data_IF_880290558946
#
_entry.id   IF_880290558946
#
_cell.length_a   1.000
_cell.length_b   1.000
_cell.length_c   1.000
_cell.angle_alpha   90.00
_cell.angle_beta   90.00
_cell.angle_gamma   90.00
#
_symmetry.space_group_name_H-M   'P 1'
#
loop_
_entity.id
_entity.type
_entity.pdbx_description
1 polymer ?
#
# COMPACT_ATOMS: atom_id res chain seq x y z
N UNK A 1 -23.14 -19.74 82.17
CA UNK A 1 -22.18 -19.36 82.01
C UNK A 1 -22.73 -19.33 80.07
N UNK A 2 -22.93 -18.43 79.99
CA UNK A 2 -23.38 -17.91 78.21
C UNK A 2 -22.54 -17.92 77.55
N UNK A 3 -22.00 -18.45 76.32
CA UNK A 3 -21.16 -17.99 75.42
C UNK A 3 -21.75 -17.35 74.55
N UNK A 4 -21.09 -16.41 74.34
CA UNK A 4 -21.07 -15.57 72.83
C UNK A 4 -20.33 -15.79 71.91
N UNK A 5 -21.35 -16.20 70.41
CA UNK A 5 -20.37 -16.23 69.35
C UNK A 5 -20.42 -14.72 68.42
N UNK A 6 -19.03 -14.69 68.07
CA UNK A 6 -18.82 -13.33 67.38
C UNK A 6 -18.65 -14.40 65.75
N UNK A 7 -19.86 -13.49 65.27
CA UNK A 7 -19.63 -13.74 63.70
C UNK A 7 -18.81 -12.45 62.91
N UNK A 8 -17.31 -12.69 62.36
CA UNK A 8 -17.06 -11.88 61.54
C UNK A 8 -17.54 -11.47 60.51
N UNK A 9 -18.27 -10.62 59.83
CA UNK A 9 -18.15 -10.69 58.51
C UNK A 9 -17.32 -9.99 57.68
N UNK A 10 -16.18 -11.03 56.61
CA UNK A 10 -15.75 -10.50 55.49
C UNK A 10 -16.42 -9.61 54.42
N UNK A 11 -15.98 -8.42 54.16
CA UNK A 11 -16.45 -7.50 53.21
C UNK A 11 -15.48 -7.84 52.42
N UNK A 12 -15.85 -8.42 51.28
CA UNK A 12 -15.30 -8.67 50.02
C UNK A 12 -15.43 -7.61 48.92
N UNK A 13 -14.60 -6.58 48.87
CA UNK A 13 -14.65 -5.46 48.36
C UNK A 13 -14.08 -6.02 47.06
N UNK A 14 -15.08 -6.21 45.91
CA UNK A 14 -14.56 -6.52 44.51
C UNK A 14 -14.40 -5.49 43.87
N UNK A 15 -12.54 -4.51 43.04
CA UNK A 15 -12.33 -4.38 42.99
C UNK A 15 -12.69 -4.44 41.58
N UNK A 16 -13.91 -3.97 40.61
CA UNK A 16 -13.66 -3.83 39.61
C UNK A 16 -13.07 -3.10 38.79
N UNK A 17 -12.07 -3.98 37.80
CA UNK A 17 -11.04 -2.77 36.69
C UNK A 17 -12.33 -2.71 35.61
N UNK A 18 -12.30 -1.27 35.70
CA UNK A 18 -12.99 -0.93 34.42
C UNK A 18 -11.83 -0.63 33.73
N UNK A 19 -11.68 -1.27 33.21
CA UNK A 19 -10.46 -1.47 32.14
C UNK A 19 -11.37 -0.68 30.69
N UNK A 20 -11.40 0.70 30.67
CA UNK A 20 -12.29 1.27 29.64
C UNK A 20 -11.33 1.06 28.61
N UNK A 21 -11.59 -0.09 27.31
CA UNK A 21 -10.98 -0.02 26.14
C UNK A 21 -10.96 1.66 25.74
N UNK A 22 -10.31 2.39 25.85
CA UNK A 22 -10.00 3.83 24.77
C UNK A 22 -10.37 3.37 23.41
N UNK A 23 -11.45 3.23 22.77
CA UNK A 23 -11.21 2.94 21.21
C UNK A 23 -11.05 4.61 20.89
N UNK A 24 -9.83 4.28 20.20
CA UNK A 24 -8.65 5.23 19.70
C UNK A 24 -9.45 5.77 18.32
N UNK A 25 -9.16 7.10 18.39
CA UNK A 25 -10.32 7.96 17.54
C UNK A 25 -9.74 8.07 15.96
N UNK A 26 -10.48 7.81 15.34
CA UNK A 26 -10.37 7.81 14.08
C UNK A 26 -9.02 8.55 13.35
N UNK A 27 -8.48 7.93 12.38
CA UNK A 27 -6.69 8.90 11.86
C UNK A 27 -7.16 9.79 11.26
N UNK A 28 -6.77 11.08 11.46
CA UNK A 28 -7.54 12.12 10.78
C UNK A 28 -6.10 12.53 9.32
N UNK A 29 -7.14 12.72 8.42
CA UNK A 29 -6.36 13.15 7.48
C UNK A 29 -6.63 14.83 6.92
N UNK A 30 -5.43 15.00 6.10
CA UNK A 30 -4.98 16.37 6.34
C UNK A 30 -5.48 16.32 4.13
N UNK A 31 -5.92 17.18 4.00
CA UNK A 31 -5.90 17.80 2.04
C UNK A 31 -4.34 17.91 1.68
N UNK A 32 -4.19 17.48 1.12
CA UNK A 32 -3.34 18.63 -0.34
C UNK A 32 -3.60 18.99 -1.17
N UNK A 33 -2.90 19.89 -2.22
CA UNK A 33 -3.04 20.65 -2.88
C UNK A 33 -4.54 20.03 -3.64
N UNK A 34 -5.22 21.37 -3.57
CA UNK A 34 -6.58 20.94 -4.40
C UNK A 34 -7.48 19.86 -3.91
N UNK A 35 -7.11 19.43 -2.65
CA UNK A 35 -8.00 17.91 -2.41
C UNK A 35 -7.27 17.38 -3.37
N UNK A 36 -6.18 17.21 -3.77
CA UNK A 36 -6.00 16.45 -5.13
C UNK A 36 -5.48 14.90 -4.22
N UNK A 37 -5.19 14.61 -2.89
CA UNK A 37 -4.70 13.90 -2.66
C UNK A 37 -4.90 14.22 -0.60
N UNK A 38 -5.56 13.25 -0.01
CA UNK A 38 -5.49 13.39 1.59
C UNK A 38 -4.02 12.61 2.09
N UNK A 39 -3.80 12.93 3.54
CA UNK A 39 -2.87 11.96 3.99
C UNK A 39 -2.99 11.86 5.55
N UNK A 40 -2.31 11.32 5.98
CA UNK A 40 -2.27 10.67 7.82
C UNK A 40 -0.64 11.10 7.80
N UNK A 41 -0.15 12.28 8.61
CA UNK A 41 1.40 12.08 8.80
C UNK A 41 1.75 11.70 10.61
N UNK A 42 1.11 11.53 10.99
CA UNK A 42 0.87 11.61 12.75
C UNK A 42 0.92 9.66 13.31
N UNK A 43 1.88 9.49 11.82
CA UNK A 43 2.21 8.06 11.58
C UNK A 43 2.80 7.36 13.37
N UNK A 44 3.18 6.29 13.76
CA UNK A 44 3.58 5.45 15.05
C UNK A 44 3.99 4.35 14.37
N UNK A 45 3.92 3.63 13.11
CA UNK A 45 4.14 2.90 12.93
C UNK A 45 5.15 2.71 11.56
N UNK A 46 6.07 1.80 11.28
CA UNK A 46 6.47 1.43 10.52
C UNK A 46 6.18 1.03 9.22
N UNK A 47 5.32 1.43 8.52
CA UNK A 47 4.36 1.28 7.59
C UNK A 47 3.37 2.33 6.94
N UNK A 48 3.77 2.79 5.64
CA UNK A 48 3.27 3.39 4.73
C UNK A 48 2.17 2.71 4.03
N UNK A 49 0.66 3.13 4.31
CA UNK A 49 0.14 2.77 2.76
C UNK A 49 -0.37 4.07 1.90
N UNK A 50 -0.12 3.90 0.72
CA UNK A 50 -0.62 4.27 -0.48
C UNK A 50 -1.68 3.53 -1.28
N UNK A 51 -2.02 4.65 -1.89
CA UNK A 51 -3.35 3.88 -2.69
C UNK A 51 -3.30 5.57 -3.72
N UNK A 52 -3.01 5.19 -4.86
CA UNK A 52 -3.14 6.48 -5.94
C UNK A 52 -4.29 6.88 -6.95
N UNK A 53 -4.97 5.48 -7.19
CA UNK A 53 -5.83 5.38 -8.53
C UNK A 53 -7.59 4.96 -7.82
N UNK A 54 -7.55 5.80 -6.54
CA UNK A 54 -9.08 5.38 -6.37
C UNK A 54 -9.45 6.46 -6.02
N UNK A 55 -9.21 8.01 -6.83
CA UNK A 55 -9.97 8.99 -7.02
C UNK A 55 -10.95 9.36 -7.62
N UNK A 56 -11.77 10.13 -7.82
CA UNK A 56 -12.59 10.72 -8.87
C UNK A 56 -12.92 11.90 -9.00
N UNK A 57 -12.42 12.78 -8.47
CA UNK A 57 -12.05 14.46 -8.36
C UNK A 57 -11.47 14.62 -9.63
N UNK A 58 -12.10 15.81 -10.51
CA UNK A 58 -12.37 15.85 -11.84
C UNK A 58 -12.22 17.30 -12.12
N UNK A 59 -11.04 18.22 -11.35
CA UNK A 59 -11.01 19.37 -12.05
C UNK A 59 -10.92 20.09 -13.51
N UNK A 60 -12.28 20.85 -13.62
CA UNK A 60 -12.65 20.97 -14.95
C UNK A 60 -11.15 21.87 -15.91
N UNK A 61 -10.46 22.64 -15.19
CA UNK A 61 -9.21 23.36 -15.39
C UNK A 61 -8.47 22.31 -15.97
N UNK A 62 -8.07 21.48 -15.07
CA UNK A 62 -7.07 20.45 -15.71
C UNK A 62 -7.42 19.36 -17.33
N UNK A 63 -6.43 19.50 -18.17
CA UNK A 63 -6.78 18.82 -19.05
C UNK A 63 -7.22 17.05 -18.80
N UNK A 64 -7.98 16.55 -19.50
CA UNK A 64 -7.61 14.94 -19.44
C UNK A 64 -6.61 14.58 -19.63
N UNK A 65 -5.85 13.00 -19.54
CA UNK A 65 -4.88 12.57 -19.71
C UNK A 65 -5.19 11.92 -20.87
N UNK A 66 -6.67 11.33 -21.67
CA UNK A 66 -7.22 10.65 -22.79
C UNK A 66 -6.22 11.12 -23.90
N UNK A 67 -5.95 12.39 -23.77
CA UNK A 67 -5.24 13.20 -25.32
C UNK A 67 -3.75 12.92 -25.14
N UNK A 68 -3.23 11.57 -24.17
CA UNK A 68 -1.87 11.17 -24.45
C UNK A 68 -0.80 12.25 -24.29
N UNK A 69 0.21 11.27 -24.67
CA UNK A 69 1.60 11.98 -25.56
C UNK A 69 1.58 11.84 -27.02
N UNK A 70 2.76 12.49 -27.82
CA UNK A 70 3.11 12.26 -29.24
C UNK A 70 4.81 11.41 -29.70
N UNK A 71 4.58 10.31 -29.91
CA UNK A 71 5.72 9.71 -30.44
C UNK A 71 5.69 10.33 -31.98
N UNK A 72 7.05 10.81 -32.56
CA UNK A 72 7.68 11.44 -33.26
C UNK A 72 8.45 10.18 -33.96
N UNK A 73 9.59 9.88 -33.13
CA UNK A 73 10.44 8.98 -33.38
C UNK A 73 10.60 8.13 -32.29
N UNK A 74 11.35 6.70 -32.81
CA UNK A 74 11.74 5.57 -31.95
C UNK A 74 10.48 5.10 -31.26
N UNK A 75 10.72 4.53 -29.91
CA UNK A 75 9.51 4.09 -28.93
C UNK A 75 9.14 5.07 -27.56
N UNK A 76 9.91 6.42 -27.87
CA UNK A 76 9.61 7.48 -26.56
C UNK A 76 8.42 8.06 -26.79
N UNK A 77 7.67 8.54 -25.77
CA UNK A 77 6.60 9.58 -25.94
C UNK A 77 7.08 11.05 -25.45
N UNK A 78 6.84 11.96 -26.12
CA UNK A 78 6.80 13.19 -25.30
C UNK A 78 5.22 13.67 -24.58
N UNK A 79 5.24 14.08 -23.85
CA UNK A 79 3.89 14.04 -22.81
C UNK A 79 3.94 15.77 -22.52
N UNK A 80 2.89 16.10 -23.45
CA UNK A 80 2.51 17.89 -23.07
C UNK A 80 0.98 18.20 -23.89
N UNK A 81 0.22 18.71 -22.32
CA UNK A 81 -1.12 18.91 -22.41
C UNK A 81 -1.59 19.63 -23.75
N UNK A 82 -0.87 20.52 -24.20
CA UNK A 82 -1.05 20.95 -25.26
C UNK A 82 -0.67 20.46 -26.69
N UNK A 83 0.39 19.57 -26.62
CA UNK A 83 0.47 19.15 -27.79
C UNK A 83 -0.56 18.10 -28.89
N UNK A 84 -0.97 18.46 -29.67
CA UNK A 84 -2.20 17.67 -30.97
C UNK A 84 -1.89 16.82 -31.47
N UNK A 85 -0.20 16.62 -31.17
CA UNK A 85 0.28 15.32 -32.31
C UNK A 85 -0.49 15.42 -33.45
N UNK A 86 0.18 16.19 -34.72
CA UNK A 86 -0.18 16.45 -35.65
C UNK A 86 0.81 15.47 -36.84
N UNK A 87 2.07 15.59 -36.28
CA UNK A 87 3.08 14.68 -36.50
C UNK A 87 3.64 13.98 -36.18
N UNK A 88 2.98 13.18 -35.51
CA UNK A 88 3.38 11.69 -34.73
C UNK A 88 1.81 10.85 -34.54
N UNK A 89 2.70 9.46 -33.52
CA UNK A 89 1.63 9.03 -33.38
C UNK A 89 0.83 9.03 -31.52
N UNK A 90 -0.03 8.96 -31.53
CA UNK A 90 -0.35 9.29 -29.96
C UNK A 90 -0.20 8.10 -29.44
N UNK A 91 0.05 9.04 -28.40
CA UNK A 91 0.76 7.74 -26.83
C UNK A 91 -0.75 7.63 -26.48
N UNK A 92 -0.54 6.18 -25.61
CA UNK A 92 -1.60 5.94 -24.47
C UNK A 92 -1.84 5.82 -23.50
N UNK A 93 -2.59 6.50 -22.67
CA UNK A 93 -2.32 6.54 -21.23
C UNK A 93 -3.42 5.91 -20.65
N UNK A 94 -2.82 5.39 -19.34
CA UNK A 94 -4.36 4.09 -18.73
C UNK A 94 -4.69 5.27 -17.69
N UNK A 95 -5.75 5.67 -17.90
CA UNK A 95 -7.21 6.47 -16.86
C UNK A 95 -7.86 5.97 -16.33
N UNK A 96 -7.82 4.40 -16.45
CA UNK A 96 -9.01 3.78 -16.01
C UNK A 96 -8.85 4.00 -13.96
N UNK A 97 -9.89 4.26 -13.20
CA UNK A 97 -9.93 4.28 -12.11
C UNK A 97 -9.46 3.20 -10.87
N UNK A 98 -8.94 2.35 -10.18
CA UNK A 98 -9.19 1.95 -9.28
C UNK A 98 -10.08 1.63 -7.84
N UNK A 99 -11.23 1.62 -8.72
CA UNK A 99 -12.52 2.14 -8.27
C UNK A 99 -12.73 0.93 -6.70
N UNK A 100 -12.72 2.37 -5.53
CA UNK A 100 -12.92 1.54 -4.18
C UNK A 100 -10.88 1.12 -3.41
N UNK A 101 -9.84 1.49 -4.11
CA UNK A 101 -8.78 1.20 -3.52
C UNK A 101 -8.72 2.21 -2.66
N UNK A 102 -8.55 3.22 -3.14
CA UNK A 102 -8.31 4.84 -2.18
C UNK A 102 -9.47 4.19 -0.51
N UNK A 103 -10.70 3.89 -0.49
CA UNK A 103 -11.37 3.53 0.86
C UNK A 103 -10.86 1.98 1.62
N UNK A 104 -10.70 1.48 0.41
CA UNK A 104 -9.77 0.07 1.25
C UNK A 104 -9.07 0.20 1.98
N UNK A 105 -7.53 1.28 1.35
CA UNK A 105 -6.57 1.73 1.87
C UNK A 105 -6.89 2.29 3.02
N UNK A 106 -8.26 3.36 3.38
CA UNK A 106 -8.59 3.76 4.97
C UNK A 106 -9.12 2.84 5.60
N UNK A 107 -9.37 1.83 5.18
CA UNK A 107 -9.92 0.92 5.85
C UNK A 107 -9.10 -0.23 7.04
N UNK A 108 -7.98 -0.22 6.15
CA UNK A 108 -6.81 -0.85 6.37
C UNK A 108 -6.32 -0.53 7.03
N UNK A 109 -6.28 0.71 6.79
CA UNK A 109 -5.54 2.21 8.42
C UNK A 109 -6.34 2.09 9.41
N UNK A 110 -7.91 1.87 9.30
CA UNK A 110 -8.40 1.88 10.63
C UNK A 110 -8.20 1.02 11.13
N UNK A 111 -8.11 -0.19 10.51
CA UNK A 111 -8.27 -1.50 11.09
C UNK A 111 -7.04 -1.73 12.21
N UNK A 112 -5.85 -1.18 11.87
CA UNK A 112 -4.48 -0.93 12.39
C UNK A 112 -4.37 -0.10 13.49
N UNK A 113 -5.50 1.06 13.71
CA UNK A 113 -5.36 1.89 14.92
C UNK A 113 -6.41 1.52 15.49
N UNK A 114 -7.42 1.29 15.05
CA UNK A 114 -8.84 1.07 15.99
C UNK A 114 -8.47 -0.70 16.68
N UNK A 115 -8.13 -1.30 16.08
CA UNK A 115 -7.57 -2.66 16.66
C UNK A 115 -6.67 -3.10 17.29
N UNK A 116 -5.29 -2.68 16.57
CA UNK A 116 -3.71 -2.73 17.02
C UNK A 116 -3.53 -2.00 17.32
N UNK A 117 -4.07 -0.25 17.99
CA UNK A 117 -3.23 0.77 18.15
C UNK A 117 -2.16 1.09 17.27
N UNK A 118 -1.67 0.72 16.14
CA UNK A 118 -0.72 0.69 15.09
C UNK A 118 -1.24 1.55 13.83
N UNK A 119 -0.40 2.83 14.18
CA UNK A 119 -0.64 4.14 13.56
C UNK A 119 -0.21 4.45 11.96
N UNK A 120 -0.38 3.39 11.21
CA UNK A 120 0.70 3.76 9.57
C UNK A 120 -0.07 4.85 9.49
N UNK A 121 1.31 5.28 8.73
CA UNK A 121 1.11 6.66 7.41
C UNK A 121 0.46 6.69 6.53
N UNK A 122 -0.15 7.32 5.95
CA UNK A 122 -1.32 7.21 4.76
C UNK A 122 -1.15 8.35 3.80
N UNK A 123 -1.03 7.68 2.40
CA UNK A 123 -1.40 9.00 1.35
C UNK A 123 -2.44 8.38 0.10
N UNK A 124 -3.33 9.14 0.03
CA UNK A 124 -4.63 8.46 -1.25
C UNK A 124 -4.56 9.54 -2.23
N UNK A 125 -4.57 8.80 -3.10
CA UNK A 125 -4.94 9.93 -4.63
C UNK A 125 -6.77 10.59 -4.44
N UNK A 126 -6.86 11.51 -4.42
CA UNK A 126 -8.28 12.15 -4.47
C UNK A 126 -8.58 12.41 -6.00
N UNK A 127 -7.46 13.14 -6.77
CA UNK A 127 -8.30 13.32 -8.34
C UNK A 127 -8.20 11.97 -9.08
N UNK A 128 -8.86 11.86 -10.20
CA UNK A 128 -8.87 10.86 -10.79
C UNK A 128 -7.63 10.88 -11.95
N UNK A 129 -7.10 9.64 -11.98
CA UNK A 129 -6.04 8.98 -12.83
C UNK A 129 -6.51 9.59 -14.70
N UNK A 130 -7.38 10.17 -14.76
CA UNK A 130 -7.62 10.69 -15.82
C UNK A 130 -7.04 12.23 -15.78
N UNK A 131 -6.85 13.10 -14.65
CA UNK A 131 -5.89 14.22 -14.47
C UNK A 131 -5.02 14.30 -14.25
N UNK A 132 -4.68 13.28 -13.04
CA UNK A 132 -2.98 13.08 -13.13
C UNK A 132 -3.03 11.43 -11.92
N UNK A 133 -1.83 10.76 -12.93
CA UNK A 133 -1.54 9.75 -12.57
C UNK A 133 -0.39 9.73 -11.28
N UNK A 134 -0.36 9.61 -10.08
CA UNK A 134 0.66 9.18 -9.00
C UNK A 134 1.38 8.28 -8.86
N UNK A 135 1.11 6.96 -10.01
CA UNK A 135 1.91 6.19 -10.59
C UNK A 135 2.70 5.62 -11.67
N UNK A 136 2.81 7.22 -12.25
CA UNK A 136 3.80 7.27 -13.71
C UNK A 136 4.78 8.40 -13.16
N UNK A 137 5.95 8.33 -13.94
CA UNK A 137 6.81 9.18 -14.55
C UNK A 137 6.10 10.84 -14.06
N UNK A 138 6.52 11.94 -13.87
CA UNK A 138 5.84 13.01 -13.92
C UNK A 138 5.07 13.75 -15.17
N UNK A 139 6.05 13.67 -16.42
CA UNK A 139 5.80 13.37 -17.61
C UNK A 139 4.69 13.25 -18.05
N UNK A 140 4.33 11.86 -17.89
CA UNK A 140 3.46 11.23 -18.40
C UNK A 140 2.26 11.18 -17.58
N UNK A 141 2.78 11.32 -16.35
CA UNK A 141 1.40 11.81 -14.65
C UNK A 141 0.70 12.81 -15.33
N UNK A 142 1.39 13.85 -15.74
CA UNK A 142 1.21 15.84 -15.45
C UNK A 142 0.63 15.58 -16.96
N UNK A 143 1.06 15.13 -18.47
CA UNK A 143 0.87 15.97 -19.41
C UNK A 143 1.72 17.09 -19.27
N UNK A 144 2.56 17.57 -18.25
CA UNK A 144 3.49 18.31 -18.13
C UNK A 144 2.31 19.74 -17.51
N UNK A 145 0.77 19.68 -17.39
CA UNK A 145 0.40 20.82 -16.81
C UNK A 145 0.41 21.41 -15.55
N UNK A 146 0.48 22.72 -15.02
CA UNK A 146 1.26 23.54 -13.89
C UNK A 146 0.14 22.72 -12.87
N UNK A 147 -1.20 22.90 -12.75
CA UNK A 147 -2.03 22.06 -12.13
C UNK A 147 -1.71 20.59 -11.28
N UNK A 148 -1.77 20.15 -12.55
CA UNK A 148 -1.66 18.56 -12.70
C UNK A 148 0.10 17.87 -11.87
N UNK A 149 0.52 18.80 -12.08
CA UNK A 149 2.09 19.12 -11.37
C UNK A 149 2.25 19.45 -10.15
N UNK A 150 1.85 20.26 -9.62
CA UNK A 150 1.30 20.78 -8.31
C UNK A 150 0.77 20.05 -7.36
N UNK A 151 -0.41 19.00 -8.27
CA UNK A 151 -0.91 17.85 -7.24
C UNK A 151 -0.06 16.69 -7.09
N UNK A 152 0.38 16.29 -8.01
CA UNK A 152 1.18 15.24 -8.51
C UNK A 152 2.44 14.78 -7.15
N UNK A 153 3.32 17.16 -6.94
CA UNK A 153 4.36 16.89 -6.24
C UNK A 153 3.39 17.25 -4.42
N UNK A 154 2.35 17.57 -3.90
CA UNK A 154 1.80 17.35 -3.07
C UNK A 154 1.52 16.09 -2.55
N UNK A 155 1.24 15.25 -3.57
CA UNK A 155 1.26 13.21 -3.45
C UNK A 155 2.61 12.93 -2.79
N UNK A 156 3.18 13.23 -4.13
CA UNK A 156 4.95 12.61 -3.37
C UNK A 156 5.64 13.33 -2.49
N UNK A 157 5.45 14.35 -2.28
CA UNK A 157 5.88 15.07 -1.23
C UNK A 157 5.45 14.39 0.38
N UNK A 158 4.28 14.18 0.28
CA UNK A 158 3.92 13.67 1.44
C UNK A 158 4.08 12.60 1.69
N UNK A 159 4.28 11.26 0.47
CA UNK A 159 4.59 10.05 0.63
C UNK A 159 6.46 10.10 0.83
N UNK A 160 7.27 10.93 0.59
CA UNK A 160 8.44 11.52 0.54
C UNK A 160 8.77 11.68 2.21
N UNK A 161 7.85 13.01 2.80
CA UNK A 161 7.65 12.58 3.97
C UNK A 161 7.26 12.10 4.98
N UNK A 162 6.55 10.65 4.63
CA UNK A 162 6.49 9.53 5.59
C UNK A 162 7.17 8.52 5.26
N UNK A 163 8.17 8.64 4.40
CA UNK A 163 9.33 7.72 4.51
C UNK A 163 10.55 8.16 4.85
N UNK A 164 10.57 9.97 5.14
CA UNK A 164 11.77 10.37 5.84
C UNK A 164 11.63 9.81 7.16
N UNK A 165 10.18 10.12 7.83
CA UNK A 165 10.08 9.75 9.22
C UNK A 165 10.61 8.36 9.80
N UNK A 166 9.40 7.56 8.99
CA UNK A 166 9.73 5.80 9.06
C UNK A 166 11.31 5.47 8.62
N UNK A 167 12.55 6.04 8.31
CA UNK A 167 13.53 5.92 8.31
C UNK A 167 14.21 6.53 9.18
N UNK A 168 13.93 7.82 9.83
CA UNK A 168 14.39 8.29 11.03
C UNK A 168 14.43 8.11 12.08
N UNK A 169 13.06 7.42 12.27
CA UNK A 169 12.23 6.66 13.46
C UNK A 169 12.88 5.24 13.68
N UNK A 170 13.01 4.48 12.78
CA UNK A 170 13.19 2.95 12.89
C UNK A 170 14.14 2.49 11.90
N UNK A 171 14.72 3.02 10.76
CA UNK A 171 15.88 2.79 10.51
C UNK A 171 15.17 2.50 9.23
N UNK A 172 14.67 1.38 8.66
CA UNK A 172 13.75 1.26 7.98
C UNK A 172 12.16 0.99 8.01
N UNK A 173 11.35 0.28 7.26
CA UNK A 173 10.14 0.01 7.25
C UNK A 173 9.76 -0.96 6.02
N UNK A 174 8.16 -0.42 5.59
CA UNK A 174 7.08 -1.40 4.38
C UNK A 174 6.62 -0.16 3.88
N UNK A 175 6.43 0.27 2.59
CA UNK A 175 5.57 1.23 1.56
C UNK A 175 4.83 0.31 0.93
N UNK A 176 3.48 -0.29 1.65
CA UNK A 176 2.41 -1.05 0.66
C UNK A 176 1.74 0.08 -0.28
N UNK A 177 1.66 -0.06 -1.46
CA UNK A 177 0.98 0.65 -2.58
C UNK A 177 -0.32 -0.23 -3.73
N UNK A 178 -1.38 0.19 -3.10
CA UNK A 178 -2.78 -0.34 -3.09
C UNK A 178 -3.48 0.04 -4.02
N UNK A 179 -3.67 -1.31 -5.34
CA UNK A 179 -4.18 -1.09 -6.21
C UNK A 179 -5.30 -1.64 -6.37
N UNK A 180 -6.00 -1.63 -7.74
CA UNK A 180 -7.24 -2.49 -8.19
C UNK A 180 -7.39 -3.01 -9.59
N UNK A 181 -7.42 -4.23 -9.41
CA UNK A 181 -7.52 -4.79 -10.90
C UNK A 181 -8.70 -5.16 -11.29
N UNK A 182 -9.02 -5.59 -12.64
CA UNK A 182 -10.14 -6.41 -13.37
C UNK A 182 -10.00 -7.72 -14.28
N UNK A 183 -8.82 -8.06 -13.76
CA UNK A 183 -8.17 -9.80 -14.81
C UNK A 183 -9.15 -10.89 -14.22
N UNK A 184 -8.45 -10.77 -12.68
CA UNK A 184 -9.10 -12.07 -12.18
C UNK A 184 -9.36 -12.10 -10.89
N UNK A 185 -9.67 -13.22 -10.05
CA UNK A 185 -10.13 -13.11 -8.32
C UNK A 185 -8.79 -13.75 -7.77
N UNK A 186 -7.42 -13.06 -7.51
CA UNK A 186 -6.81 -13.54 -6.91
C UNK A 186 -5.82 -11.91 -6.74
N UNK A 187 -5.10 -11.84 -5.78
CA UNK A 187 -4.61 -10.55 -5.21
C UNK A 187 -2.81 -10.98 -6.30
N UNK A 188 -2.19 -9.83 -7.21
CA UNK A 188 -1.16 -9.80 -7.16
C UNK A 188 -0.17 -8.89 -6.57
N UNK A 189 0.83 -9.66 -6.16
CA UNK A 189 1.87 -9.25 -5.22
C UNK A 189 3.25 -8.23 -5.42
N UNK A 190 3.37 -7.35 -6.26
CA UNK A 190 4.25 -6.92 -6.96
C UNK A 190 5.57 -6.61 -6.35
N UNK A 191 6.87 -6.83 -6.70
CA UNK A 191 7.92 -7.10 -6.14
C UNK A 191 8.99 -6.66 -6.90
N UNK A 192 8.60 -5.72 -8.12
CA UNK A 192 9.72 -5.75 -9.47
C UNK A 192 10.24 -6.71 -9.85
N UNK A 193 9.51 -7.83 -9.92
CA UNK A 193 9.80 -9.16 -10.76
C UNK A 193 8.35 -9.33 -11.78
N UNK A 194 9.59 -9.61 -12.77
CA UNK A 194 8.50 -9.96 -13.92
C UNK A 194 8.47 -11.30 -13.98
N UNK A 195 7.19 -12.01 -14.93
CA UNK A 195 6.14 -13.15 -14.70
C UNK A 195 7.56 -14.04 -15.17
N UNK A 196 8.53 -13.42 -16.16
CA UNK A 196 9.92 -14.38 -16.55
C UNK A 196 10.56 -15.03 -15.72
N UNK A 197 11.00 -13.86 -14.47
CA UNK A 197 11.80 -13.84 -13.34
C UNK A 197 10.90 -15.17 -12.65
N UNK A 198 9.99 -14.74 -12.35
CA UNK A 198 8.88 -15.60 -11.12
C UNK A 198 8.29 -16.91 -11.86
N UNK A 199 8.38 -16.85 -12.88
CA UNK A 199 7.93 -18.23 -13.65
C UNK A 199 9.08 -19.82 -13.56
N UNK A 200 10.60 -18.98 -13.09
CA UNK A 200 11.59 -20.06 -13.35
C UNK A 200 11.60 -20.38 -11.70
N UNK A 201 12.22 -21.82 -11.76
CA UNK A 201 12.33 -22.81 -10.69
C UNK A 201 13.23 -22.35 -9.66
N UNK A 202 14.52 -21.56 -9.83
CA UNK A 202 15.40 -20.75 -9.16
C UNK A 202 15.83 -19.54 -9.25
N UNK A 203 14.85 -19.15 -8.93
CA UNK A 203 14.72 -17.66 -7.95
C UNK A 203 15.59 -17.32 -7.36
N UNK A 204 16.56 -18.21 -6.64
CA UNK A 204 18.09 -17.78 -6.16
C UNK A 204 19.21 -17.11 -6.86
N UNK A 205 19.32 -18.17 -8.46
CA UNK A 205 20.70 -17.96 -9.27
C UNK A 205 20.35 -16.65 -10.23
N UNK A 206 18.98 -15.84 -9.99
CA UNK A 206 18.76 -14.23 -10.82
C UNK A 206 19.53 -13.82 -10.45
N UNK A 207 20.78 -13.93 -10.46
CA UNK A 207 21.94 -12.80 -10.88
C UNK A 207 21.73 -11.58 -11.37
N UNK A 208 21.61 -10.07 -10.14
CA UNK A 208 21.62 -8.97 -10.97
C UNK A 208 20.40 -8.16 -10.90
N UNK A 209 18.93 -8.47 -10.42
CA UNK A 209 17.93 -8.20 -10.52
C UNK A 209 17.80 -7.90 -8.52
N UNK A 210 17.38 -6.38 -8.54
CA UNK A 210 16.69 -5.90 -7.57
C UNK A 210 15.36 -6.08 -7.05
N UNK A 211 15.17 -6.83 -6.41
CA UNK A 211 13.23 -6.98 -6.17
C UNK A 211 13.17 -5.30 -5.07
N UNK A 212 12.34 -5.42 -5.01
CA UNK A 212 11.77 -3.91 -3.99
C UNK A 212 11.40 -4.11 -2.72
N UNK A 213 11.73 -5.44 -1.88
CA UNK A 213 12.08 -5.79 -1.11
C UNK A 213 13.11 -6.27 -0.75
N UNK A 214 14.22 -5.88 -1.65
CA UNK A 214 15.78 -6.58 -1.48
C UNK A 214 16.39 -6.49 0.32
N UNK A 215 15.84 -5.61 0.90
CA UNK A 215 16.46 -5.61 2.31
C UNK A 215 15.93 -6.75 3.34
N UNK A 216 14.65 -7.29 2.75
CA UNK A 216 13.81 -8.20 3.80
C UNK A 216 14.96 -9.71 3.09
N UNK A 217 14.80 -9.71 1.35
CA UNK A 217 15.64 -10.64 1.00
C UNK A 217 16.85 -10.91 1.08
N UNK A 218 17.54 -10.07 1.59
CA UNK A 218 18.86 -9.98 1.84
C UNK A 218 19.23 -10.44 3.47
N UNK A 219 18.40 -10.82 4.36
CA UNK A 219 17.92 -11.77 5.59
C UNK A 219 17.65 -13.01 5.41
N UNK A 220 16.98 -13.54 4.71
CA UNK A 220 16.63 -14.91 4.25
C UNK A 220 17.00 -15.20 2.37
N UNK A 221 16.27 -16.52 2.43
CA UNK A 221 16.45 -17.02 1.37
C UNK A 221 15.70 -16.00 0.52
N UNK A 222 15.94 -15.43 -0.65
CA UNK A 222 14.84 -14.76 -1.98
C UNK A 222 13.73 -15.78 -2.42
N UNK A 223 13.80 -17.27 -2.56
CA UNK A 223 12.56 -17.70 -3.09
C UNK A 223 11.41 -17.69 -1.50
N UNK A 224 12.15 -17.68 -0.62
CA UNK A 224 11.17 -17.61 0.51
C UNK A 224 10.83 -16.12 1.19
N UNK A 225 11.34 -15.21 0.97
CA UNK A 225 10.59 -13.90 0.77
C UNK A 225 10.00 -13.77 -0.18
N UNK A 226 9.88 -14.29 -1.38
CA UNK A 226 8.74 -13.41 -2.21
C UNK A 226 8.04 -14.52 -2.48
N UNK A 227 8.33 -16.12 -2.42
CA UNK A 227 6.97 -17.16 -2.56
C UNK A 227 6.89 -18.07 -1.34
N UNK A 228 7.67 -18.34 -0.46
CA UNK A 228 8.13 -19.05 0.74
C UNK A 228 6.91 -19.10 1.58
N UNK A 229 7.03 -19.54 2.99
CA UNK A 229 6.30 -19.51 4.16
C UNK A 229 6.00 -18.24 4.37
N UNK A 230 6.96 -17.18 4.24
CA UNK A 230 7.03 -15.95 4.98
C UNK A 230 6.94 -14.87 4.18
N UNK A 231 6.25 -15.55 2.85
CA UNK A 231 5.98 -14.51 1.53
C UNK A 231 5.09 -13.88 1.88
N UNK A 232 4.54 -12.21 1.50
CA UNK A 232 3.66 -11.83 1.87
C UNK A 232 1.77 -12.45 0.72
N UNK A 233 2.42 -12.92 -0.39
CA UNK A 233 1.13 -13.31 -0.80
C UNK A 233 0.90 -14.94 -0.20
N UNK A 234 1.65 -15.62 0.43
CA UNK A 234 1.44 -17.01 1.51
C UNK A 234 0.60 -16.26 2.81
N UNK A 235 1.01 -15.19 3.41
CA UNK A 235 0.91 -14.53 4.58
C UNK A 235 -0.78 -13.90 4.39
N UNK A 236 -1.28 -13.57 3.39
CA UNK A 236 -2.50 -13.14 2.61
C UNK A 236 -3.34 -14.13 2.01
N UNK A 237 -3.33 -15.22 1.99
CA UNK A 237 -4.25 -16.42 1.65
C UNK A 237 -4.23 -17.36 3.35
N UNK A 238 -2.95 -17.12 4.23
CA UNK A 238 -3.25 -17.61 4.94
C UNK A 238 -4.16 -17.22 6.59
N UNK A 239 -4.10 -15.46 5.74
CA UNK A 239 -5.48 -14.32 6.73
C UNK A 239 -6.94 -14.44 5.67
N UNK A 240 -6.76 -15.74 5.21
CA UNK A 240 -8.45 -16.03 4.03
C UNK A 240 -8.45 -14.59 3.16
N UNK A 241 -8.01 -13.96 2.47
CA UNK A 241 -7.94 -13.07 1.69
C UNK A 241 -8.12 -13.40 0.51
N UNK A 242 -8.12 -14.64 0.28
CA UNK A 242 -8.27 -15.26 -1.42
C UNK A 242 -6.74 -15.77 -1.69
N UNK A 243 -6.60 -15.97 -3.03
CA UNK A 243 -5.57 -16.74 -4.26
C UNK A 243 -4.45 -15.32 -4.33
N UNK A 244 -3.43 -15.67 -3.79
CA UNK A 244 -2.41 -14.66 -3.98
C UNK A 244 -1.37 -15.10 -4.91
N UNK A 245 -0.12 -14.24 -6.21
CA UNK A 245 0.59 -14.47 -6.45
C UNK A 245 1.49 -13.13 -6.46
N UNK A 246 3.04 -14.07 -6.07
CA UNK A 246 3.41 -15.55 -5.65
C UNK A 246 2.80 -15.90 -4.58
N UNK A 247 2.84 -16.98 -4.49
CA UNK A 247 2.64 -17.67 -2.76
C UNK A 247 2.86 -18.89 -3.07
N UNK A 248 3.12 -19.56 -1.57
CA UNK A 248 3.82 -20.97 -1.09
C UNK A 248 2.91 -21.66 -2.29
N UNK A 249 1.38 -21.53 -2.02
CA UNK A 249 0.56 -22.66 -2.91
C UNK A 249 0.38 -22.06 -4.14
N UNK A 250 0.97 -20.84 -4.58
CA UNK A 250 0.74 -20.47 -5.68
C UNK A 250 2.01 -19.51 -6.48
N UNK A 251 2.97 -19.99 -6.21
CA UNK A 251 4.66 -19.86 -6.35
C UNK A 251 4.72 -18.88 -8.01
N UNK A 252 3.68 -19.16 -8.90
CA UNK A 252 4.08 -18.34 -10.26
C UNK A 252 2.85 -18.06 -10.70
N UNK A 253 2.56 -16.72 -11.70
CA UNK A 253 1.60 -16.10 -11.96
C UNK A 253 1.54 -17.11 -13.55
N UNK A 254 2.15 -17.79 -13.87
CA UNK A 254 1.97 -18.25 -15.11
C UNK A 254 2.25 -16.98 -16.61
N UNK A 255 1.11 -17.70 -17.69
CA UNK A 255 1.20 -16.67 -18.71
C UNK A 255 0.25 -15.53 -18.60
N UNK A 256 -0.35 -15.68 -17.13
CA UNK A 256 -1.43 -14.50 -17.19
C UNK A 256 -0.72 -12.89 -17.13
N UNK A 257 -1.53 -11.93 -17.03
CA UNK A 257 -1.49 -10.52 -16.48
C UNK A 257 -0.93 -10.31 -15.72
N UNK A 258 0.27 -10.07 -15.28
CA UNK A 258 0.82 -9.94 -14.03
C UNK A 258 0.89 -8.29 -13.83
N UNK A 259 1.16 -7.79 -12.47
CA UNK A 259 1.52 -6.51 -12.41
C UNK A 259 2.66 -6.72 -11.26
N UNK A 260 3.71 -6.08 -11.85
CA UNK A 260 4.91 -6.54 -11.26
C UNK A 260 5.51 -5.21 -10.01
N UNK A 261 4.35 -4.22 -10.15
CA UNK A 261 5.26 -3.32 -9.47
C UNK A 261 4.75 -1.84 -10.18
N UNK A 262 4.32 -0.78 -9.90
CA UNK A 262 4.32 0.37 -10.61
C UNK A 262 5.28 1.55 -10.14
N UNK A 263 5.21 3.23 -10.74
CA UNK A 263 6.10 4.28 -10.77
C UNK A 263 6.53 4.17 -9.27
N UNK A 264 5.56 4.22 -8.09
CA UNK A 264 6.13 4.62 -6.90
C UNK A 264 6.94 3.54 -6.30
N UNK A 265 6.74 1.90 -6.06
CA UNK A 265 7.28 0.66 -6.28
C UNK A 265 8.85 1.41 -6.45
N UNK A 266 8.63 1.16 -8.05
CA UNK A 266 10.32 1.70 -8.24
C UNK A 266 10.90 2.67 -8.07
N UNK A 267 10.11 4.24 -8.26
CA UNK A 267 10.73 5.34 -7.08
C UNK A 267 11.27 5.60 -6.23
N UNK A 268 10.96 4.34 -5.09
CA UNK A 268 11.39 4.51 -3.94
C UNK A 268 12.12 2.78 -3.00
N UNK A 269 12.63 2.03 -3.76
CA UNK A 269 12.86 0.88 -3.55
C UNK A 269 14.38 0.87 -2.63
N UNK A 270 14.81 2.09 -3.35
CA UNK A 270 16.55 2.30 -2.70
C UNK A 270 16.22 3.27 -1.07
N UNK A 271 15.12 3.56 -1.01
CA UNK A 271 14.49 4.37 -0.27
C UNK A 271 13.54 3.25 1.19
N UNK A 272 13.40 2.55 0.58
CA UNK A 272 11.79 1.40 1.69
C UNK A 272 11.67 0.38 1.05
N UNK A 273 11.66 -0.35 1.92
CA UNK A 273 11.10 -1.78 1.35
C UNK A 273 9.89 -1.67 0.49
N UNK A 274 9.48 -1.90 -0.68
CA UNK A 274 8.40 -1.31 -1.25
C UNK A 274 7.54 -2.79 -1.78
N UNK A 275 6.08 -2.93 -1.83
CA UNK A 275 5.27 -3.57 -2.37
C UNK A 275 3.95 -3.46 -2.96
N UNK A 276 3.81 -3.08 -4.42
CA UNK A 276 2.79 -3.18 -4.88
C UNK A 276 1.67 -4.53 -4.79
N UNK A 277 0.20 -4.09 -4.49
CA UNK A 277 -0.82 -5.15 -4.20
C UNK A 277 -2.30 -5.03 -5.25
N UNK A 278 -2.04 -5.59 -6.06
CA UNK A 278 -3.29 -5.29 -6.90
C UNK A 278 -4.46 -6.33 -6.49
N UNK A 279 -5.85 -5.78 -6.21
CA UNK A 279 -6.79 -6.52 -5.21
C UNK A 279 -7.59 -6.47 -6.28
N UNK A 280 -8.58 -8.19 -6.35
CA UNK A 280 -9.98 -7.92 -7.43
C UNK A 280 -10.63 -7.16 -6.58
N UNK A 281 -11.78 -6.54 -7.59
CA UNK A 281 -12.99 -5.96 -7.26
C UNK A 281 -13.44 -6.74 -5.76
N UNK A 282 -13.97 -7.81 -5.60
CA UNK A 282 -14.36 -8.62 -4.41
C UNK A 282 -13.74 -8.46 -3.15
N UNK A 283 -12.71 -8.28 -2.99
CA UNK A 283 -11.73 -7.47 -1.96
C UNK A 283 -11.81 -6.57 -1.28
N UNK A 284 -12.11 -5.58 -2.25
CA UNK A 284 -12.25 -4.05 -2.07
C UNK A 284 -13.50 -3.65 -2.14
N UNK A 285 -14.27 -4.19 -2.16
CA UNK A 285 -15.99 -3.92 -2.59
C UNK A 285 -17.25 -4.80 -1.91
N UNK A 286 -18.21 -4.29 -1.89
CA UNK A 286 -19.41 -5.15 -1.55
C UNK A 286 -19.46 -5.34 0.02
N UNK A 287 -19.93 -5.87 0.67
CA UNK A 287 -20.25 -6.50 2.23
C UNK A 287 -19.13 -6.56 3.13
N UNK A 288 -18.50 -7.21 2.00
CA UNK A 288 -17.58 -8.14 2.73
C UNK A 288 -15.62 -6.91 2.50
N UNK A 289 -15.94 -5.73 1.94
CA UNK A 289 -14.72 -4.73 1.88
C UNK A 289 -14.26 -4.34 3.55
N UNK A 290 -14.73 -4.56 4.51
CA UNK A 290 -14.65 -3.83 6.39
C UNK A 290 -13.87 -5.15 6.48
N UNK A 291 -14.31 -6.47 6.18
CA UNK A 291 -13.42 -7.55 6.95
C UNK A 291 -12.44 -8.02 6.16
N UNK A 292 -12.22 -8.17 4.65
CA UNK A 292 -11.28 -8.05 3.97
C UNK A 292 -10.08 -7.29 4.39
N UNK A 293 -10.67 -5.87 4.67
CA UNK A 293 -9.54 -4.58 4.97
C UNK A 293 -9.10 -5.17 6.70
N UNK A 294 -10.03 -5.80 7.24
CA UNK A 294 -9.15 -6.39 8.71
C UNK A 294 -8.34 -7.40 8.49
N UNK A 295 -8.67 -8.70 7.39
CA UNK A 295 -7.82 -9.57 7.10
C UNK A 295 -6.05 -9.09 6.50
N UNK A 296 -6.72 -7.90 5.58
CA UNK A 296 -5.38 -7.33 5.21
C UNK A 296 -4.67 -6.76 6.09
N UNK A 297 -4.89 -6.34 6.91
CA UNK A 297 -4.50 -5.50 7.98
C UNK A 297 -3.77 -6.39 9.07
N UNK A 298 -4.19 -7.79 9.31
CA UNK A 298 -3.85 -8.81 9.87
C UNK A 298 -2.53 -9.16 9.69
N UNK A 299 -3.05 -9.97 8.01
CA UNK A 299 -1.48 -9.97 6.93
C UNK A 299 -0.38 -9.21 7.23
N UNK A 300 -0.62 -7.49 7.31
CA UNK A 300 0.53 -6.67 7.60
C UNK A 300 1.04 -6.61 9.13
N UNK A 301 0.40 -7.46 9.43
CA UNK A 301 1.35 -7.45 11.22
C UNK A 301 1.92 -8.37 11.18
N UNK A 302 1.29 -9.43 10.51
CA UNK A 302 2.03 -10.68 10.27
C UNK A 302 3.47 -10.93 9.79
N UNK A 303 2.88 -10.33 8.37
CA UNK A 303 3.85 -10.39 7.46
C UNK A 303 5.23 -9.56 8.17
N UNK A 304 4.47 -8.26 8.57
CA UNK A 304 5.93 -6.73 9.55
C UNK A 304 6.37 -7.90 10.58
N UNK A 305 6.25 -8.73 11.19
CA UNK A 305 6.28 -9.40 12.58
C UNK A 305 7.39 -10.62 12.16
N UNK A 306 7.13 -11.49 11.24
CA UNK A 306 7.78 -12.86 10.71
C UNK A 306 8.88 -11.96 9.91
N UNK A 307 9.09 -10.67 9.74
CA UNK A 307 10.54 -10.35 8.65
C UNK A 307 10.71 -9.21 9.68
N UNK A 308 11.53 -9.37 10.90
CA UNK A 308 12.03 -8.83 11.71
C UNK A 308 12.64 -7.29 11.86
N UNK A 309 12.69 -7.27 10.56
CA UNK A 309 13.44 -6.05 10.10
C UNK A 309 12.32 -4.76 9.62
N UNK A 310 11.76 -4.92 9.21
CA UNK A 310 9.98 -4.55 9.78
C UNK A 310 9.34 -3.99 11.05
N UNK A 311 10.02 -4.53 12.32
CA UNK A 311 9.89 -4.34 13.83
C UNK A 311 11.06 -3.84 14.41
N UNK A 312 12.16 -3.45 13.80
CA UNK A 312 13.29 -2.45 14.49
C UNK A 312 12.93 -1.09 15.34
N UNK A 313 12.62 -1.11 16.68
CA UNK A 313 12.18 -0.35 17.39
C UNK A 313 10.88 0.08 17.65
N UNK A 314 9.70 -0.43 18.15
CA UNK A 314 8.91 -0.37 19.06
C UNK A 314 9.14 0.05 20.81
N UNK A 315 10.20 -0.54 21.23
CA UNK A 315 10.94 -0.25 22.38
C UNK A 315 11.58 0.53 22.66
N UNK A 316 11.27 2.48 23.21
CA UNK A 316 11.80 2.83 23.60
C UNK A 316 11.07 4.06 23.95
N UNK A 317 10.09 3.67 24.98
CA UNK A 317 9.66 4.46 25.39
C UNK A 317 8.60 3.55 26.33
N UNK A 318 9.54 3.33 27.59
CA UNK A 318 9.08 3.30 29.25
C UNK A 318 9.27 4.67 29.60
#
# INVERSE_FOLDING_TARGET
MLAAFYVTYFVFASFSFNVAQQQQQPLQYVDGYRSSCKFHQAGTFNLIISAPHGGSLMPTDVPDRTQGGCRRSGSYCTWRYDDKCFDGQRCTATTVQDYLSGEFAENVAEELNSKHGLKPFVVIGKWSRKKVDFNREINEATLNHPEAISAYQSYHTNLQYAIDQVKQQYGNGLLIDIHGQGVGNFTMVGYLLDSDLLNRDDLQSTLGTITSIEQICSLSNRTECIRGQTSFGTILETNELGIAYPSMAHPKPGNGTFFEGGYITRNYILKINAIQTELPYDIRAGPYKRVNAMKYARALIDYMTVNTILLKNSKSTM
#
